data_IF_878108735950
#
_entry.id   IF_878108735950
#
_cell.length_a   1.000
_cell.length_b   1.000
_cell.length_c   1.000
_cell.angle_alpha   90.00
_cell.angle_beta   90.00
_cell.angle_gamma   90.00
#
_symmetry.space_group_name_H-M   'P 1'
#
loop_
_entity.id
_entity.type
_entity.pdbx_description
1 polymer ?
#
# COMPACT_ATOMS: atom_id res chain seq x y z
N UNK A 1 7.44 -11.00 -6.73
CA UNK A 1 6.61 -10.08 -7.29
C UNK A 1 5.33 -10.17 -6.26
N UNK A 2 5.06 -9.13 -5.26
CA UNK A 2 3.95 -9.39 -4.56
C UNK A 2 2.67 -8.62 -5.03
N UNK A 3 2.93 -7.71 -5.97
CA UNK A 3 2.32 -6.95 -6.30
C UNK A 3 0.84 -7.17 -6.99
N UNK A 4 0.88 -8.37 -7.34
CA UNK A 4 -0.17 -9.56 -7.99
C UNK A 4 -0.58 -9.96 -6.85
N UNK A 5 -0.24 -9.78 -5.51
CA UNK A 5 -1.06 -10.40 -4.15
C UNK A 5 -1.15 -8.82 -3.50
N UNK A 6 -1.37 -8.06 -3.91
CA UNK A 6 -2.00 -6.62 -3.11
C UNK A 6 -3.59 -6.46 -2.74
N UNK A 7 -4.30 -7.03 -4.61
CA UNK A 7 -5.76 -7.38 -4.19
C UNK A 7 -6.21 -8.35 -3.18
N UNK A 8 -5.78 -9.39 -3.23
CA UNK A 8 -6.11 -11.04 -2.18
C UNK A 8 -5.75 -10.50 -0.49
N UNK A 9 -4.83 -9.99 -0.69
CA UNK A 9 -3.76 -9.76 0.83
C UNK A 9 -5.22 -8.17 1.55
N UNK A 10 -4.75 -7.10 0.43
CA UNK A 10 -6.26 -6.18 1.21
C UNK A 10 -7.48 -6.71 1.51
N UNK A 11 -8.05 -7.87 1.04
CA UNK A 11 -9.37 -8.09 1.28
C UNK A 11 -9.63 -9.48 2.96
N UNK A 12 -7.95 -9.96 3.16
CA UNK A 12 -8.01 -10.65 3.94
C UNK A 12 -7.26 -9.88 5.59
N UNK A 13 -6.58 -8.76 4.67
CA UNK A 13 -5.62 -8.25 6.00
C UNK A 13 -6.70 -6.94 6.73
N UNK A 14 -7.58 -6.46 5.92
CA UNK A 14 -8.55 -5.40 6.24
C UNK A 14 -7.30 -3.90 6.38
N UNK A 15 -6.17 -3.89 5.09
CA UNK A 15 -5.35 -2.83 5.45
C UNK A 15 -5.09 -2.81 3.96
N UNK A 16 -4.95 -1.04 3.50
CA UNK A 16 -4.57 -1.07 2.12
C UNK A 16 -2.96 -1.35 1.87
N UNK A 17 -2.60 -2.22 1.08
CA UNK A 17 -1.54 -2.67 0.83
C UNK A 17 -0.32 -2.26 -0.68
N UNK A 18 0.51 -1.33 -0.09
CA UNK A 18 1.34 -0.98 -0.90
C UNK A 18 2.35 -0.98 -1.34
N UNK A 19 2.59 -1.47 -2.84
CA UNK A 19 3.95 -2.11 -3.14
C UNK A 19 5.47 -1.23 -2.95
N UNK A 20 6.24 -1.87 -2.39
CA UNK A 20 7.12 -1.19 -2.19
C UNK A 20 7.88 -1.42 -3.29
N UNK A 21 9.60 -1.05 -2.94
CA UNK A 21 10.55 -0.85 -4.00
C UNK A 21 10.96 -2.67 -4.33
N UNK A 22 11.58 -3.21 -5.09
CA UNK A 22 11.85 -4.25 -5.57
C UNK A 22 12.51 -5.05 -4.35
N UNK A 23 13.48 -4.30 -3.81
CA UNK A 23 14.52 -4.70 -3.52
C UNK A 23 14.76 -3.64 -1.82
N UNK A 24 14.96 -4.03 -0.48
CA UNK A 24 14.59 -3.46 0.93
C UNK A 24 15.60 -2.23 0.93
N UNK A 25 16.95 -2.23 0.49
CA UNK A 25 17.60 -1.19 0.46
C UNK A 25 16.81 0.33 -0.23
N UNK A 26 16.04 -0.06 -0.90
CA UNK A 26 15.22 1.41 -2.09
C UNK A 26 13.83 1.49 -0.47
N UNK A 27 13.93 1.22 0.74
CA UNK A 27 12.74 1.47 1.40
C UNK A 27 13.11 3.15 1.71
N UNK A 28 14.32 3.54 2.08
CA UNK A 28 14.25 4.35 2.64
C UNK A 28 14.12 5.53 1.62
N UNK A 29 14.51 5.54 0.26
CA UNK A 29 13.79 6.72 -0.80
C UNK A 29 12.27 6.50 -0.90
N UNK A 30 11.69 5.43 -0.70
CA UNK A 30 10.52 5.16 -1.02
C UNK A 30 10.03 5.94 0.24
N UNK A 31 9.80 5.89 1.50
CA UNK A 31 9.44 6.57 2.31
C UNK A 31 9.11 8.02 2.10
N UNK A 32 10.57 8.82 1.60
CA UNK A 32 11.00 9.95 1.24
C UNK A 32 9.76 10.49 0.09
N UNK A 33 10.00 9.71 -0.87
CA UNK A 33 9.24 9.93 -2.15
C UNK A 33 7.95 9.59 -2.86
N UNK A 34 7.76 8.50 -2.29
CA UNK A 34 6.23 8.04 -2.62
C UNK A 34 5.28 8.01 -0.84
N UNK A 35 6.15 7.80 -0.02
CA UNK A 35 4.80 7.08 1.22
C UNK A 35 4.22 8.61 1.45
N UNK A 36 2.54 8.22 0.94
CA UNK A 36 1.57 9.26 1.16
C UNK A 36 0.53 8.65 2.02
N UNK A 37 0.84 8.73 3.42
CA UNK A 37 -0.20 7.54 4.45
C UNK A 37 -1.60 8.50 4.44
N UNK A 38 -1.70 9.94 4.54
CA UNK A 38 -3.15 10.53 4.25
C UNK A 38 -3.76 10.13 2.79
N UNK A 39 -3.24 9.70 1.93
CA UNK A 39 -3.77 9.38 0.33
C UNK A 39 -4.19 8.40 0.90
N UNK A 40 -3.46 7.26 1.26
CA UNK A 40 -3.68 5.92 1.38
C UNK A 40 -4.70 5.34 2.28
N UNK A 41 -4.78 6.07 3.22
CA UNK A 41 -5.97 5.99 4.67
C UNK A 41 -7.31 6.95 3.97
N UNK A 42 -7.40 8.11 2.99
CA UNK A 42 -8.62 8.65 2.70
C UNK A 42 -9.04 7.40 1.02
N UNK A 43 -8.50 6.53 0.66
CA UNK A 43 -8.76 5.54 -0.38
C UNK A 43 -9.48 4.28 0.79
N UNK A 44 -8.47 4.23 1.31
CA UNK A 44 -8.99 3.02 2.08
C UNK A 44 -10.70 3.04 2.96
N UNK A 45 -10.45 4.51 3.39
CA UNK A 45 -11.72 5.05 3.80
C UNK A 45 -12.88 5.60 3.32
N UNK A 46 -12.21 5.37 1.70
CA UNK A 46 -14.01 5.32 0.29
C UNK A 46 -14.53 3.76 0.12
N UNK A 47 -13.03 2.53 0.26
CA UNK A 47 -13.77 1.45 0.18
C UNK A 47 -14.75 0.89 1.28
N UNK A 48 -15.01 1.39 2.30
CA UNK A 48 -15.71 0.98 3.67
C UNK A 48 -16.98 1.99 3.06
N UNK A 49 -17.44 2.60 1.78
CA UNK A 49 -18.59 3.44 1.85
C UNK A 49 -19.28 2.53 0.64
N UNK A 50 -18.69 1.22 0.20
CA UNK A 50 -19.95 0.98 -0.84
C UNK A 50 -20.30 -0.39 0.04
#
# INVERSE_FOLDING_TARGET
MAARLSGALEDEADAFVVVGPRDSSGIPKYLETQWRPEEFMKEYQSWEKE
#
